data_IF_689999375119
#
_entry.id   IF_689999375119
#
_cell.length_a   1.000
_cell.length_b   1.000
_cell.length_c   1.000
_cell.angle_alpha   90.00
_cell.angle_beta   90.00
_cell.angle_gamma   90.00
#
_symmetry.space_group_name_H-M   'P 1'
#
loop_
_entity.id
_entity.type
_entity.pdbx_description
1 polymer ?
#
# COMPACT_ATOMS: atom_id res chain seq x y z
N UNK A 1 -10.70 -10.91 -16.01
CA UNK A 1 -9.34 -11.14 -15.12
C UNK A 1 -8.00 -10.64 -16.19
N UNK A 2 -7.31 -10.45 -15.24
CA UNK A 2 -5.60 -10.14 -15.41
C UNK A 2 -5.50 -8.54 -15.12
N UNK A 3 -5.97 -8.03 -14.47
CA UNK A 3 -5.54 -6.48 -13.74
C UNK A 3 -4.78 -6.44 -12.65
N UNK A 4 -5.19 -7.57 -12.09
CA UNK A 4 -4.33 -8.16 -10.59
C UNK A 4 -3.20 -8.53 -10.77
N UNK A 5 -2.85 -9.13 -11.66
CA UNK A 5 -1.79 -10.40 -12.35
C UNK A 5 -0.60 -9.56 -12.69
N UNK A 6 -1.49 -8.33 -13.49
CA UNK A 6 -0.39 -7.32 -14.18
C UNK A 6 0.56 -6.13 -13.44
N UNK A 7 -0.40 -5.90 -12.18
CA UNK A 7 0.26 -5.05 -10.85
C UNK A 7 1.17 -5.63 -10.62
N UNK A 8 1.11 -6.57 -9.67
CA UNK A 8 2.01 -7.89 -9.52
C UNK A 8 3.45 -7.85 -10.50
N UNK A 9 3.03 -8.22 -11.83
CA UNK A 9 4.04 -8.14 -12.59
C UNK A 9 4.92 -6.64 -12.97
N UNK A 10 4.19 -5.76 -13.08
CA UNK A 10 5.03 -4.38 -12.74
C UNK A 10 5.54 -3.97 -11.68
N UNK A 11 4.85 -4.28 -10.17
CA UNK A 11 5.97 -4.29 -9.23
C UNK A 11 6.70 -5.28 -8.82
N UNK A 12 6.79 -6.01 -9.66
CA UNK A 12 8.23 -6.98 -9.62
C UNK A 12 8.97 -6.57 -10.54
N UNK A 13 8.47 -6.18 -11.39
CA UNK A 13 9.77 -5.40 -12.20
C UNK A 13 10.40 -4.26 -12.22
N UNK A 14 9.58 -3.40 -11.50
CA UNK A 14 9.95 -1.98 -10.74
C UNK A 14 10.89 -2.89 -9.76
N UNK A 15 10.94 -3.20 -8.65
CA UNK A 15 11.70 -3.91 -7.83
C UNK A 15 12.84 -4.49 -7.66
N UNK A 16 12.99 -5.38 -9.59
CA UNK A 16 13.84 -6.20 -9.67
C UNK A 16 14.74 -4.77 -10.96
N UNK A 17 14.13 -3.50 -11.23
CA UNK A 17 14.93 -2.67 -11.98
C UNK A 17 15.69 -1.60 -10.63
N UNK A 18 15.14 -1.64 -9.16
CA UNK A 18 16.00 -0.75 -8.46
C UNK A 18 17.24 -1.38 -8.35
N UNK A 19 18.47 -0.43 -8.96
CA UNK A 19 19.61 -0.81 -8.12
C UNK A 19 20.15 -0.84 -6.43
N UNK A 20 19.59 0.31 -5.98
CA UNK A 20 19.31 -0.19 -4.66
C UNK A 20 17.91 -0.02 -4.07
N UNK A 21 18.30 -1.27 -3.77
CA UNK A 21 16.53 -2.02 -2.99
C UNK A 21 16.55 -1.34 -1.53
N UNK A 22 17.30 -0.96 -0.78
CA UNK A 22 17.33 -0.34 0.34
C UNK A 22 16.84 1.42 0.40
N UNK A 23 16.96 1.68 -0.77
CA UNK A 23 16.37 3.17 -1.24
C UNK A 23 14.54 2.98 -1.06
N UNK A 24 14.30 2.01 -0.87
CA UNK A 24 12.61 2.04 -1.34
C UNK A 24 11.47 2.52 -1.05
N UNK A 25 11.92 3.24 0.26
CA UNK A 25 11.47 3.93 1.29
C UNK A 25 11.15 5.36 0.39
N UNK A 26 12.62 5.84 -0.36
CA UNK A 26 12.38 7.03 -1.40
C UNK A 26 11.77 7.03 -2.68
N UNK A 27 11.88 5.56 -2.96
CA UNK A 27 10.90 5.77 -4.42
C UNK A 27 9.55 5.19 -4.31
N UNK A 28 9.14 4.89 -3.15
CA UNK A 28 7.50 4.82 -2.93
C UNK A 28 7.30 6.42 -2.83
N UNK A 29 7.87 7.46 -1.67
CA UNK A 29 7.55 8.43 -1.90
C UNK A 29 7.92 9.62 -3.16
N UNK A 30 8.38 9.16 -3.78
CA UNK A 30 8.39 9.52 -5.43
C UNK A 30 7.29 8.90 -5.95
N UNK A 31 6.96 8.27 -5.98
CA UNK A 31 5.93 7.38 -7.07
C UNK A 31 4.65 8.33 -6.13
N UNK A 32 5.01 8.09 -4.68
CA UNK A 32 3.42 8.42 -4.40
C UNK A 32 3.07 9.89 -4.96
N UNK A 33 4.49 10.84 -4.44
CA UNK A 33 4.05 12.42 -5.15
C UNK A 33 3.62 12.20 -6.76
N UNK A 34 4.11 11.17 -7.53
CA UNK A 34 3.76 11.45 -8.66
C UNK A 34 2.22 10.77 -9.12
N UNK A 35 1.63 10.15 -7.99
CA UNK A 35 1.05 9.35 -7.97
C UNK A 35 -0.68 10.73 -7.56
N UNK A 36 0.15 11.06 -6.53
CA UNK A 36 -0.99 12.49 -5.89
C UNK A 36 -1.01 13.94 -6.97
N UNK A 37 0.25 13.73 -7.96
CA UNK A 37 -0.28 14.77 -9.30
C UNK A 37 -1.68 14.33 -10.11
N UNK A 38 -1.69 12.82 -10.24
CA UNK A 38 -2.51 12.30 -11.23
C UNK A 38 -4.15 12.14 -10.45
N UNK A 39 -4.28 12.96 -9.62
CA UNK A 39 -5.53 12.80 -8.64
C UNK A 39 -6.24 12.52 -9.31
N UNK A 40 -6.91 12.77 -10.71
CA UNK A 40 -8.10 12.89 -11.35
C UNK A 40 -7.78 11.62 -12.51
N UNK A 41 -7.71 10.82 -11.65
CA UNK A 41 -8.01 9.06 -12.61
C UNK A 41 -9.00 8.52 -13.60
N UNK A 42 -10.01 9.44 -13.84
CA UNK A 42 -11.23 9.38 -14.68
C UNK A 42 -10.98 9.93 -15.94
N UNK A 43 -10.17 11.42 -15.85
CA UNK A 43 -9.54 11.75 -17.04
C UNK A 43 -8.23 11.32 -17.76
N UNK A 44 -7.34 10.98 -16.30
CA UNK A 44 -6.14 10.12 -16.65
C UNK A 44 -6.08 8.92 -17.67
N UNK A 45 -7.24 8.18 -17.24
CA UNK A 45 -7.61 6.77 -17.87
C UNK A 45 -7.98 7.31 -19.55
N UNK A 46 -9.12 8.21 -19.09
CA UNK A 46 -9.65 8.65 -20.51
C UNK A 46 -8.68 9.30 -21.35
N UNK A 47 -7.65 9.90 -20.90
CA UNK A 47 -6.49 10.62 -21.78
C UNK A 47 -5.33 9.40 -22.23
N UNK A 48 -5.44 8.24 -21.12
CA UNK A 48 -4.22 7.72 -21.59
C UNK A 48 -5.10 6.27 -22.43
N UNK A 49 -5.98 6.08 -22.50
CA UNK A 49 -7.00 5.60 -23.46
C UNK A 49 -7.85 5.65 -24.39
N UNK A 50 -7.02 6.98 -25.07
CA UNK A 50 -7.83 7.86 -25.80
C UNK A 50 -6.40 7.60 -27.33
N UNK A 51 -7.70 7.24 -27.99
CA UNK A 51 -6.17 6.79 -29.52
C UNK A 51 -6.40 7.97 -30.69
N UNK A 52 -6.57 9.12 -30.05
CA UNK A 52 -6.73 10.34 -30.73
C UNK A 52 -5.09 11.06 -30.10
N UNK A 53 -4.47 10.64 -29.01
CA UNK A 53 -3.83 11.41 -28.73
C UNK A 53 -2.17 10.36 -29.36
N UNK A 54 -1.47 11.40 -29.78
CA UNK A 54 -0.45 10.56 -30.33
C UNK A 54 0.80 10.19 -29.25
N UNK A 55 1.41 9.27 -29.02
CA UNK A 55 2.15 8.93 -28.24
C UNK A 55 2.88 10.01 -27.62
N UNK A 56 3.48 10.70 -28.64
CA UNK A 56 4.79 11.58 -28.36
C UNK A 56 4.32 13.08 -27.65
N UNK A 57 2.79 13.37 -27.67
CA UNK A 57 2.45 14.15 -26.59
C UNK A 57 2.35 14.03 -25.31
N UNK A 58 1.64 12.10 -25.17
CA UNK A 58 1.41 11.81 -23.71
C UNK A 58 3.22 11.66 -23.33
N UNK A 59 3.63 11.26 -23.97
CA UNK A 59 5.11 11.21 -23.55
C UNK A 59 6.07 12.35 -23.08
N UNK A 60 5.70 13.81 -23.62
CA UNK A 60 5.81 14.87 -23.56
C UNK A 60 5.14 15.52 -21.98
N UNK A 61 4.34 15.38 -21.68
CA UNK A 61 3.21 15.47 -20.79
C UNK A 61 3.51 14.94 -19.41
N UNK A 62 3.78 13.64 -19.61
CA UNK A 62 4.38 12.67 -19.01
C UNK A 62 6.15 13.43 -18.19
N UNK A 63 6.42 13.54 -19.11
CA UNK A 63 8.11 14.22 -19.28
C UNK A 63 8.19 15.61 -18.07
N UNK A 64 7.18 16.51 -18.73
CA UNK A 64 6.80 17.82 -18.00
C UNK A 64 6.62 17.30 -16.58
N UNK A 65 6.03 16.48 -16.50
CA UNK A 65 5.19 15.92 -14.63
C UNK A 65 7.00 15.27 -13.95
N UNK A 66 7.66 14.94 -14.56
CA UNK A 66 8.55 14.02 -13.93
C UNK A 66 9.69 15.35 -14.04
N UNK A 67 9.78 16.07 -14.71
CA UNK A 67 10.81 17.01 -14.45
C UNK A 67 10.54 17.69 -13.09
N UNK A 68 9.15 18.38 -12.94
CA UNK A 68 8.82 19.72 -12.19
C UNK A 68 9.16 18.44 -10.39
N UNK A 69 8.94 16.71 -10.37
CA UNK A 69 9.12 16.31 -9.23
C UNK A 69 10.49 15.70 -8.95
N UNK A 70 11.39 15.81 -9.79
CA UNK A 70 12.97 15.48 -9.43
C UNK A 70 13.26 14.25 -9.30
N UNK A 71 12.66 13.50 -9.78
CA UNK A 71 12.19 11.74 -9.32
C UNK A 71 13.99 11.30 -9.90
N UNK A 72 13.76 9.85 -9.22
CA UNK A 72 14.90 9.29 -9.87
C UNK A 72 14.93 8.51 -11.41
N UNK A 73 15.99 8.18 -12.11
CA UNK A 73 15.94 7.43 -13.10
C UNK A 73 15.05 6.49 -13.71
N UNK A 74 15.11 5.24 -12.35
CA UNK A 74 14.84 4.39 -12.22
C UNK A 74 12.94 4.71 -12.74
N UNK A 75 12.31 5.48 -11.49
CA UNK A 75 11.00 5.99 -11.56
C UNK A 75 10.56 6.45 -12.89
N UNK A 76 11.31 7.57 -13.47
CA UNK A 76 11.57 8.16 -14.72
C UNK A 76 11.17 6.48 -15.83
N UNK A 77 11.93 6.20 -15.49
CA UNK A 77 11.98 4.93 -17.15
C UNK A 77 11.23 4.18 -16.83
N UNK A 78 10.62 3.64 -15.47
CA UNK A 78 9.17 3.03 -15.08
C UNK A 78 7.81 3.59 -15.51
N UNK A 79 7.76 4.82 -15.72
CA UNK A 79 6.42 5.58 -15.51
C UNK A 79 6.53 5.63 -17.37
N UNK A 80 7.67 6.03 -18.16
CA UNK A 80 7.61 5.81 -19.21
C UNK A 80 7.45 4.30 -20.27
N UNK A 81 7.91 3.34 -19.33
CA UNK A 81 6.59 1.75 -19.81
C UNK A 81 6.11 1.86 -19.24
N UNK A 82 4.69 2.41 -18.46
CA UNK A 82 3.45 2.18 -17.86
C UNK A 82 3.02 3.05 -19.02
N UNK A 83 3.60 4.13 -19.21
CA UNK A 83 2.51 5.05 -20.24
C UNK A 83 2.34 4.51 -21.60
N UNK A 84 3.72 3.92 -22.41
CA UNK A 84 4.00 3.32 -23.41
C UNK A 84 2.84 1.98 -23.94
N UNK A 85 2.83 1.53 -22.26
CA UNK A 85 1.61 0.12 -22.44
C UNK A 85 0.27 0.91 -22.44
N UNK A 86 0.07 2.11 -22.19
CA UNK A 86 -1.13 2.81 -22.01
C UNK A 86 -2.10 2.03 -20.38
N UNK A 87 -1.05 2.18 -19.75
CA UNK A 87 -1.24 1.60 -17.89
C UNK A 87 -1.26 2.22 -17.09
N UNK A 88 -1.04 3.66 -16.96
CA UNK A 88 -0.21 4.85 -16.21
C UNK A 88 -1.62 5.01 -15.20
N UNK A 89 -2.90 4.77 -15.64
CA UNK A 89 -4.28 4.54 -14.37
C UNK A 89 -3.57 3.71 -13.13
N UNK A 90 -3.07 2.49 -13.31
CA UNK A 90 -2.98 1.26 -12.38
C UNK A 90 -1.40 2.00 -11.68
N UNK A 91 -1.09 3.05 -11.65
CA UNK A 91 0.45 3.37 -11.12
C UNK A 91 0.00 3.34 -9.28
N UNK A 92 -1.04 3.76 -8.74
CA UNK A 92 -1.46 3.68 -7.35
C UNK A 92 -1.50 2.19 -7.08
N UNK A 93 -2.14 1.43 -7.81
CA UNK A 93 -2.01 -0.16 -7.22
C UNK A 93 -0.88 -0.93 -7.28
N UNK A 94 0.06 -0.41 -8.42
CA UNK A 94 1.65 -0.90 -8.97
C UNK A 94 2.47 -0.23 -7.50
N UNK A 95 1.83 0.78 -6.89
CA UNK A 95 2.45 1.21 -5.93
C UNK A 95 2.42 0.81 -4.32
N UNK A 96 0.95 0.29 -3.91
CA UNK A 96 0.82 -0.39 -2.83
C UNK A 96 1.24 -2.25 -3.09
N UNK A 97 1.07 -2.67 -4.20
CA UNK A 97 1.92 -3.72 -4.18
C UNK A 97 3.30 -3.74 -3.88
N UNK A 98 4.00 -3.08 -5.05
CA UNK A 98 5.75 -2.91 -4.58
C UNK A 98 6.12 -2.39 -3.28
N UNK A 99 4.95 -1.53 -2.25
CA UNK A 99 5.45 -1.73 -1.15
C UNK A 99 5.14 -2.64 -0.36
N UNK A 100 4.54 -3.42 -0.81
CA UNK A 100 4.16 -4.94 0.08
C UNK A 100 5.38 -6.25 -0.13
N UNK A 101 5.83 -5.59 -1.08
CA UNK A 101 7.05 -6.53 -2.35
C UNK A 101 8.17 -6.55 -1.33
N UNK A 102 8.39 -4.80 -1.15
CA UNK A 102 9.50 -4.45 -0.62
C UNK A 102 9.50 -5.30 0.92
N UNK A 103 8.69 -5.03 1.85
CA UNK A 103 8.25 -5.25 2.85
C UNK A 103 8.57 -6.72 3.25
N UNK A 104 7.78 -7.57 2.51
CA UNK A 104 8.48 -8.67 2.18
C UNK A 104 9.72 -9.10 2.59
N UNK A 105 10.59 -8.72 1.20
CA UNK A 105 11.85 -8.97 0.94
C UNK A 105 12.53 -8.85 2.64
N UNK A 106 12.39 -7.67 3.03
CA UNK A 106 12.70 -7.02 4.05
C UNK A 106 12.28 -7.71 5.27
N UNK A 107 11.52 -8.82 5.47
CA UNK A 107 10.82 -9.56 6.29
C UNK A 107 9.93 -8.65 7.52
N UNK A 108 9.42 -7.58 6.99
CA UNK A 108 8.63 -6.58 7.61
C UNK A 108 7.13 -7.07 7.49
N UNK A 109 6.41 -7.17 8.33
CA UNK A 109 4.96 -7.33 8.34
C UNK A 109 4.08 -6.00 8.84
N UNK A 110 3.32 -5.50 7.78
CA UNK A 110 2.53 -4.90 8.36
C UNK A 110 1.30 -5.03 9.36
N UNK A 111 0.94 -4.92 9.97
CA UNK A 111 -0.06 -4.55 11.57
C UNK A 111 -0.84 -3.47 11.16
N UNK A 112 -2.00 -3.61 11.07
CA UNK A 112 -3.02 -2.52 11.29
C UNK A 112 -3.31 -2.82 12.67
N UNK A 113 -3.68 -1.97 13.66
CA UNK A 113 -4.19 -1.97 14.82
C UNK A 113 -5.43 -0.87 15.12
N UNK A 114 -6.57 -1.50 14.75
CA UNK A 114 -7.84 -0.76 15.12
C UNK A 114 -7.96 -0.18 16.49
N UNK A 115 -8.22 0.86 17.21
CA UNK A 115 -8.36 1.01 18.48
C UNK A 115 -9.56 1.76 18.30
N UNK A 116 -10.61 2.29 19.61
CA UNK A 116 -11.11 2.74 20.10
C UNK A 116 -10.70 4.36 20.44
N UNK A 117 -9.25 4.18 20.89
CA UNK A 117 -9.10 5.32 21.92
C UNK A 117 -7.56 5.44 21.45
N UNK A 118 -6.72 6.69 21.19
CA UNK A 118 -5.24 6.62 21.16
C UNK A 118 -4.37 5.72 21.77
N UNK A 119 -3.77 4.82 21.02
CA UNK A 119 -2.83 4.44 21.95
C UNK A 119 -1.43 5.11 22.79
N UNK A 120 -1.29 4.77 23.71
CA UNK A 120 -0.27 5.40 24.29
C UNK A 120 1.51 4.76 23.28
N UNK A 121 2.34 5.57 23.30
CA UNK A 121 3.40 4.53 22.70
C UNK A 121 4.12 3.86 23.04
N UNK A 122 3.88 3.79 24.80
CA UNK A 122 4.07 2.59 25.60
C UNK A 122 3.33 1.25 25.32
N UNK A 123 2.16 1.38 24.61
CA UNK A 123 1.56 0.28 24.90
C UNK A 123 1.55 -0.05 23.45
N UNK A 124 2.16 0.50 22.28
CA UNK A 124 2.76 0.68 20.94
C UNK A 124 4.04 -0.84 21.01
N UNK A 125 4.78 -0.15 21.87
CA UNK A 125 6.01 -0.52 22.15
C UNK A 125 5.55 -2.44 22.49
N UNK A 126 4.67 -2.62 23.46
CA UNK A 126 4.42 -4.12 23.76
C UNK A 126 3.71 -4.56 22.81
N UNK A 127 3.29 -4.15 22.05
CA UNK A 127 2.47 -4.68 20.72
C UNK A 127 3.51 -5.04 20.22
N UNK A 128 3.94 -4.52 19.56
CA UNK A 128 5.35 -4.46 18.74
C UNK A 128 6.39 -5.99 19.18
N UNK A 129 6.60 -5.64 20.35
CA UNK A 129 7.28 -6.81 21.07
C UNK A 129 6.75 -8.08 21.23
N UNK A 130 5.41 -7.79 21.92
CA UNK A 130 4.43 -9.11 21.65
C UNK A 130 4.77 -9.92 20.13
N UNK A 131 4.00 -8.96 18.86
CA UNK A 131 4.10 -9.61 17.80
C UNK A 131 5.26 -10.04 17.20
N UNK A 132 6.43 -8.95 17.69
CA UNK A 132 7.86 -9.29 17.02
C UNK A 132 7.94 -10.68 17.39
N UNK A 133 7.74 -11.48 19.19
CA UNK A 133 8.21 -12.83 19.53
C UNK A 133 7.25 -13.87 18.89
N UNK A 134 6.28 -13.20 18.17
CA UNK A 134 5.32 -14.64 17.70
C UNK A 134 5.63 -14.46 16.27
N UNK A 135 6.05 -13.57 15.60
CA UNK A 135 6.25 -13.94 13.85
C UNK A 135 7.90 -14.15 13.77
N UNK A 136 8.69 -13.50 15.07
CA UNK A 136 10.41 -13.73 14.75
C UNK A 136 10.56 -12.65 13.30
N UNK A 137 9.25 -11.77 13.28
CA UNK A 137 9.59 -10.37 11.96
C UNK A 137 9.73 -8.95 12.29
N UNK A 138 10.12 -8.35 11.86
CA UNK A 138 9.76 -6.80 12.27
C UNK A 138 8.61 -6.33 11.51
N UNK A 139 8.18 -5.65 12.29
CA UNK A 139 6.79 -5.07 12.02
C UNK A 139 6.60 -3.74 12.08
N UNK A 140 5.80 -3.06 10.90
CA UNK A 140 5.43 -1.78 10.89
C UNK A 140 3.63 -1.96 11.37
N UNK A 141 3.52 -0.97 12.54
CA UNK A 141 2.78 -0.85 13.13
C UNK A 141 1.79 0.37 12.35
N UNK A 142 0.75 0.40 11.69
CA UNK A 142 -0.20 1.42 11.36
C UNK A 142 -1.36 1.46 12.70
N UNK A 143 -1.37 2.45 13.02
CA UNK A 143 -2.72 2.78 13.74
C UNK A 143 -4.06 3.79 13.24
N UNK A 144 -4.73 3.37 13.39
CA UNK A 144 -6.09 3.64 12.54
C UNK A 144 -7.03 3.30 13.96
N UNK A 145 -7.65 4.97 14.20
CA UNK A 145 -8.78 5.22 15.08
C UNK A 145 -10.33 5.14 14.84
N UNK A 146 -10.55 3.90 15.00
CA UNK A 146 -12.14 3.45 14.80
C UNK A 146 -13.22 3.63 16.09
N UNK A 147 -13.92 4.92 15.91
CA UNK A 147 -14.48 4.63 16.94
C UNK A 147 -15.93 4.35 17.22
N UNK A 148 -16.15 3.58 16.04
CA UNK A 148 -17.27 2.56 16.12
C UNK A 148 -16.85 1.15 16.86
N UNK A 149 -15.57 0.90 17.57
CA UNK A 149 -15.00 -0.01 18.60
C UNK A 149 -15.62 0.40 19.74
N UNK A 150 -16.60 -0.23 20.18
CA UNK A 150 -17.21 -0.25 21.93
C UNK A 150 -16.25 -0.75 22.70
N UNK A 151 -15.36 -1.12 22.88
CA UNK A 151 -13.76 -1.39 23.12
C UNK A 151 -13.21 -2.37 22.96
N UNK A 152 -11.29 -2.66 22.81
CA UNK A 152 -10.56 -2.78 22.54
C UNK A 152 -9.72 -2.68 21.26
N UNK A 153 -9.27 -3.67 20.85
CA UNK A 153 -7.80 -3.68 19.85
C UNK A 153 -7.78 -4.60 19.20
N UNK A 154 -8.10 -4.33 17.79
CA UNK A 154 -8.27 -5.43 16.26
C UNK A 154 -6.82 -4.99 15.95
N UNK A 155 -5.71 -5.78 15.94
CA UNK A 155 -4.56 -6.00 15.20
C UNK A 155 -4.55 -7.28 13.72
N UNK A 156 -4.62 -6.53 12.36
CA UNK A 156 -4.89 -7.49 10.97
C UNK A 156 -3.31 -7.26 10.58
N UNK A 157 -3.00 -8.16 10.49
CA UNK A 157 -1.70 -8.52 9.84
C UNK A 157 -1.98 -9.55 8.78
N UNK A 158 -2.03 -8.87 7.61
CA UNK A 158 -1.85 -9.66 6.04
C UNK A 158 -3.51 -10.48 6.34
N UNK A 159 -3.30 -11.45 6.83
CA UNK A 159 -4.56 -12.61 6.72
C UNK A 159 -4.87 -13.14 8.19
N UNK A 160 -3.63 -13.00 8.95
CA UNK A 160 -4.20 -12.69 10.51
C UNK A 160 -5.04 -11.79 11.01
N UNK A 161 -6.20 -11.98 12.08
CA UNK A 161 -6.88 -10.72 12.23
C UNK A 161 -7.10 -11.69 14.09
N UNK A 162 -6.36 -10.58 14.81
CA UNK A 162 -6.43 -10.64 16.40
C UNK A 162 -7.38 -9.69 16.87
N UNK A 163 -8.41 -9.87 16.83
CA UNK A 163 -9.55 -9.21 17.42
C UNK A 163 -9.90 -9.58 18.80
N UNK A 164 -9.43 -8.72 19.51
CA UNK A 164 -9.82 -8.59 20.96
C UNK A 164 -10.57 -7.39 21.35
N UNK A 165 -11.75 -7.35 20.81
CA UNK A 165 -12.58 -6.08 21.32
C UNK A 165 -13.98 -6.85 21.34
N UNK A 166 -14.36 -6.15 22.70
CA UNK A 166 -15.92 -6.59 23.36
C UNK A 166 -16.64 -6.68 22.83
N UNK A 167 -16.52 -6.20 21.61
CA UNK A 167 -18.26 -7.34 20.64
C UNK A 167 -17.54 -8.17 20.37
N UNK A 168 -16.68 -8.94 20.05
CA UNK A 168 -16.55 -10.46 19.76
C UNK A 168 -16.41 -11.38 21.25
N UNK A 169 -16.34 -10.64 21.96
CA UNK A 169 -16.74 -11.24 23.39
C UNK A 169 -17.96 -11.30 23.65
N UNK A 170 -18.87 -10.27 23.62
CA UNK A 170 -20.30 -10.10 23.28
C UNK A 170 -21.29 -10.77 23.20
N UNK A 171 -20.86 -11.23 21.41
CA UNK A 171 -21.19 -12.60 20.60
C UNK A 171 -20.85 -13.58 20.53
N UNK A 172 -19.42 -14.10 21.08
CA UNK A 172 -19.59 -15.27 21.70
C UNK A 172 -20.56 -15.54 22.71
N UNK A 173 -20.23 -14.91 24.34
CA UNK A 173 -21.64 -15.30 24.98
C UNK A 173 -22.99 -15.04 24.33
N UNK A 174 -23.17 -14.28 23.76
CA UNK A 174 -24.61 -14.60 22.83
C UNK A 174 -24.80 -15.86 22.35
N UNK A 175 -23.32 -16.29 21.43
CA UNK A 175 -23.99 -17.42 20.88
C UNK A 175 -23.55 -18.81 21.72
N UNK A 176 -22.99 -18.67 22.86
CA UNK A 176 -22.88 -19.72 24.08
C UNK A 176 -24.48 -19.50 24.71
N UNK A 177 -25.48 -18.90 24.71
CA UNK A 177 -25.99 -18.54 25.73
C UNK A 177 -27.95 -19.21 25.02
N UNK A 178 -27.09 -19.02 22.94
CA UNK A 178 -28.42 -19.07 22.47
C UNK A 178 -28.29 -20.71 21.81
N UNK A 179 -26.95 -21.25 22.51
CA UNK A 179 -27.13 -22.64 22.60
C UNK A 179 -27.80 -24.07 23.49
N UNK A 180 -28.71 -23.31 24.08
CA UNK A 180 -29.13 -23.76 25.04
C UNK A 180 -31.09 -23.71 24.82
#
# INVERSE_FOLDING_TARGET
>A
MNTEHLIINYAKALYNVLTDKDQWHKIKDELTTISSFFTDKKKLKDFVECPKILASDKEKFLENVLVNCSVSNDVKNFCRIMLKNGRLFLIDEVINEFEEIAMEDKGLIKAVVSSSYPIKDEDLNKIKDFLKRQTSREIIIKCEDKPELIAGIIIKMGNMIIDGSLKCYLNELKYKLCKI
#
